data_IF_525042395868
#
_entry.id   IF_525042395868
#
_cell.length_a   1.000
_cell.length_b   1.000
_cell.length_c   1.000
_cell.angle_alpha   90.00
_cell.angle_beta   90.00
_cell.angle_gamma   90.00
#
_symmetry.space_group_name_H-M   'P 1'
#
loop_
_entity.id
_entity.type
_entity.pdbx_description
1 polymer ?
#
# COMPACT_ATOMS: atom_id res chain seq x y z
N UNK A 1 -14.97 34.33 -43.99
CA UNK A 1 -15.91 33.15 -42.78
C UNK A 1 -15.11 33.22 -42.00
N UNK A 2 -15.02 33.82 -40.45
CA UNK A 2 -13.77 33.22 -39.72
C UNK A 2 -15.04 32.01 -38.77
N UNK A 3 -14.75 31.14 -38.95
CA UNK A 3 -15.45 29.70 -38.52
C UNK A 3 -15.01 29.76 -36.79
N UNK A 4 -16.01 30.12 -35.73
CA UNK A 4 -15.38 30.04 -34.24
C UNK A 4 -15.41 28.31 -33.91
N UNK A 5 -14.39 27.41 -33.62
CA UNK A 5 -14.12 26.28 -32.43
C UNK A 5 -14.37 26.73 -31.92
N UNK A 6 -15.45 25.91 -31.38
CA UNK A 6 -16.28 25.21 -30.25
C UNK A 6 -15.71 24.14 -29.56
N UNK A 7 -14.89 24.83 -28.50
CA UNK A 7 -14.19 23.81 -27.53
C UNK A 7 -15.35 23.39 -26.54
N UNK A 8 -16.46 22.01 -27.00
CA UNK A 8 -16.35 21.44 -25.97
C UNK A 8 -16.30 20.79 -24.90
N UNK A 9 -16.53 21.95 -23.44
CA UNK A 9 -16.08 21.33 -22.73
C UNK A 9 -16.43 20.00 -21.89
N UNK A 10 -16.16 19.12 -22.19
CA UNK A 10 -16.90 18.24 -21.66
C UNK A 10 -16.58 18.14 -19.71
N UNK A 11 -18.30 18.60 -19.56
CA UNK A 11 -18.26 18.42 -18.08
C UNK A 11 -18.74 17.06 -17.12
N UNK A 12 -18.54 16.25 -18.03
CA UNK A 12 -19.00 14.98 -17.70
C UNK A 12 -18.39 14.64 -16.56
N UNK A 13 -18.01 14.44 -15.20
CA UNK A 13 -18.20 13.64 -14.21
C UNK A 13 -16.52 13.18 -14.36
N UNK A 14 -15.61 14.07 -14.78
CA UNK A 14 -13.89 13.35 -14.71
C UNK A 14 -13.51 12.71 -13.51
N UNK A 15 -13.48 11.94 -13.12
CA UNK A 15 -12.50 11.20 -12.41
C UNK A 15 -11.56 11.56 -11.95
N UNK A 16 -10.80 12.46 -11.06
CA UNK A 16 -9.80 12.62 -11.62
C UNK A 16 -8.43 11.72 -11.37
N UNK A 17 -7.73 11.49 -12.43
CA UNK A 17 -6.18 10.55 -12.13
C UNK A 17 -5.82 10.57 -10.99
N UNK A 18 -5.09 9.20 -10.46
CA UNK A 18 -4.10 8.84 -9.44
C UNK A 18 -3.17 9.97 -10.10
N UNK A 19 -2.56 10.64 -8.89
CA UNK A 19 -1.64 12.27 -9.32
C UNK A 19 -0.19 11.17 -8.38
N UNK A 20 -0.94 10.52 -6.95
CA UNK A 20 0.83 10.38 -6.36
C UNK A 20 0.29 9.14 -5.09
N UNK A 21 1.00 8.32 -4.83
CA UNK A 21 0.74 7.23 -3.91
C UNK A 21 2.04 6.89 -2.85
N UNK A 22 1.57 6.75 -2.13
CA UNK A 22 2.54 6.78 -0.56
C UNK A 22 2.15 5.95 0.34
N UNK A 23 3.29 4.98 0.84
CA UNK A 23 3.28 3.91 1.88
C UNK A 23 3.20 5.05 3.27
N UNK A 24 2.47 4.30 4.27
CA UNK A 24 2.41 5.07 5.35
C UNK A 24 2.74 3.55 6.40
N UNK A 25 3.57 3.70 6.91
CA UNK A 25 4.27 2.53 8.49
C UNK A 25 4.48 2.97 9.57
N UNK A 26 3.69 2.84 10.28
CA UNK A 26 3.69 3.56 11.63
C UNK A 26 4.18 2.52 12.75
N UNK A 27 5.47 2.19 13.45
CA UNK A 27 5.66 1.49 13.94
C UNK A 27 4.73 1.50 15.22
N UNK A 28 4.00 0.63 15.89
CA UNK A 28 3.33 0.93 17.35
C UNK A 28 3.50 1.01 18.42
N UNK A 29 4.13 2.11 19.09
CA UNK A 29 4.78 2.01 20.02
C UNK A 29 4.36 1.39 21.61
N UNK A 30 5.35 1.08 22.03
CA UNK A 30 5.04 0.24 23.65
C UNK A 30 4.29 0.77 24.96
N UNK A 31 3.77 -0.01 25.15
CA UNK A 31 3.23 0.40 26.72
C UNK A 31 4.33 1.55 27.59
N UNK A 32 3.67 2.19 28.57
CA UNK A 32 4.47 3.07 29.50
C UNK A 32 5.69 2.23 30.37
N UNK A 33 5.62 1.23 30.73
CA UNK A 33 6.11 0.32 31.64
C UNK A 33 7.18 -0.20 30.70
N UNK A 34 7.31 0.05 29.29
CA UNK A 34 8.24 -0.53 28.21
C UNK A 34 8.38 -1.67 27.77
N UNK A 35 6.86 -2.28 28.22
CA UNK A 35 6.85 -3.55 27.34
C UNK A 35 6.13 -3.47 26.07
N UNK A 36 6.56 -4.52 24.91
CA UNK A 36 5.69 -4.62 23.80
C UNK A 36 4.47 -5.08 24.31
N UNK A 37 3.63 -4.33 23.56
CA UNK A 37 1.85 -5.09 24.18
C UNK A 37 1.67 -6.03 23.14
N UNK A 38 2.37 -5.79 22.10
CA UNK A 38 2.15 -7.31 21.11
C UNK A 38 3.61 -7.83 19.75
N UNK A 39 4.42 -7.76 20.74
CA UNK A 39 5.88 -8.30 20.10
C UNK A 39 6.24 -7.58 19.48
N UNK A 40 5.51 -6.15 19.34
CA UNK A 40 6.48 -5.33 17.88
C UNK A 40 6.17 -5.16 16.73
N UNK A 41 5.81 -4.16 15.84
CA UNK A 41 5.18 -4.98 14.56
C UNK A 41 4.74 -2.96 14.04
N UNK A 42 4.56 -3.25 12.82
CA UNK A 42 4.16 -2.17 11.84
C UNK A 42 2.53 -1.74 11.09
N UNK A 43 1.77 -0.90 11.72
CA UNK A 43 0.62 -0.96 10.50
C UNK A 43 0.94 -0.25 9.41
N UNK A 44 0.20 -0.71 8.40
CA UNK A 44 1.06 -0.38 7.14
C UNK A 44 -0.51 0.48 6.65
N UNK A 45 -0.23 1.44 5.83
CA UNK A 45 -1.82 2.12 5.27
C UNK A 45 -1.22 2.70 4.13
N UNK A 46 -1.84 2.78 2.83
CA UNK A 46 -1.29 3.40 1.64
C UNK A 46 -2.51 4.76 1.32
N UNK A 47 -1.74 5.88 1.43
CA UNK A 47 -1.84 7.19 0.97
C UNK A 47 -2.16 7.10 -0.53
N UNK A 48 -3.43 7.66 -0.94
CA UNK A 48 -3.60 7.67 -2.82
C UNK A 48 -4.31 8.93 -3.09
N UNK A 49 -3.60 9.90 -3.82
CA UNK A 49 -3.57 11.38 -3.96
C UNK A 49 -4.32 11.43 -5.47
N UNK A 50 -5.55 12.46 -5.72
CA UNK A 50 -6.29 12.13 -6.51
C UNK A 50 -7.32 13.42 -7.26
N UNK A 51 -7.97 13.21 -7.28
CA UNK A 51 -9.28 14.37 -6.82
C UNK A 51 -9.41 14.59 -5.16
N UNK A 52 -8.91 13.52 -4.57
CA UNK A 52 -9.13 14.02 -3.08
C UNK A 52 -8.04 12.57 -2.50
N UNK A 53 -7.58 13.23 -1.51
CA UNK A 53 -6.42 12.05 -0.67
C UNK A 53 -7.27 11.12 -0.04
N UNK A 54 -6.85 10.04 -0.24
CA UNK A 54 -7.59 8.88 0.14
C UNK A 54 -6.19 7.92 1.20
N UNK A 55 -6.65 7.42 2.15
CA UNK A 55 -6.20 6.76 2.90
C UNK A 55 -6.47 5.48 3.50
N UNK A 56 -6.15 4.28 3.05
CA UNK A 56 -6.31 3.09 3.07
C UNK A 56 -5.51 2.01 3.84
N UNK A 57 -6.08 1.61 5.15
CA UNK A 57 -5.19 0.53 6.33
C UNK A 57 -5.31 -0.98 5.03
N UNK A 58 -3.88 -1.42 4.99
CA UNK A 58 -3.92 -2.32 4.80
C UNK A 58 -3.81 -3.75 5.95
N UNK A 59 -2.56 -3.73 6.52
CA UNK A 59 -3.08 -4.58 8.12
C UNK A 59 -1.75 -3.96 8.73
N UNK A 60 -1.88 -5.05 9.79
CA UNK A 60 -0.51 -5.19 10.57
C UNK A 60 0.57 -6.17 10.28
N UNK A 61 1.68 -6.02 10.36
CA UNK A 61 2.84 -6.26 10.00
C UNK A 61 3.87 -6.82 10.97
N UNK A 62 4.72 -7.85 11.14
CA UNK A 62 5.31 -7.92 12.09
C UNK A 62 7.20 -7.37 11.79
N UNK A 63 7.42 -6.90 12.58
CA UNK A 63 8.73 -6.44 12.34
C UNK A 63 8.49 -4.80 12.02
N UNK A 64 9.87 -4.70 10.94
CA UNK A 64 10.06 -3.44 10.44
C UNK A 64 9.51 -3.19 9.05
N UNK A 65 9.71 -2.44 8.09
CA UNK A 65 8.90 -2.12 6.53
C UNK A 65 10.12 -0.96 6.37
N UNK A 66 10.48 -1.19 4.83
CA UNK A 66 10.99 -0.37 4.51
C UNK A 66 10.80 -0.38 2.66
N UNK A 67 10.54 0.86 2.19
CA UNK A 67 10.45 0.99 0.96
C UNK A 67 11.79 0.61 0.00
N UNK A 68 11.28 -0.28 -1.45
CA UNK A 68 12.27 -0.82 -1.46
C UNK A 68 12.88 0.01 -3.12
N UNK A 69 11.54 0.71 -3.84
CA UNK A 69 11.47 1.28 -4.92
C UNK A 69 12.15 2.97 -5.22
N UNK A 70 12.55 3.44 -5.84
CA UNK A 70 12.24 5.24 -5.97
C UNK A 70 10.91 5.44 -6.48
N UNK A 71 9.90 4.76 -6.89
CA UNK A 71 8.54 5.18 -7.07
C UNK A 71 7.43 4.59 -5.97
N UNK A 72 8.29 4.44 -4.90
CA UNK A 72 7.55 3.71 -3.53
C UNK A 72 6.63 3.08 -4.41
N UNK A 73 6.63 1.79 -5.12
CA UNK A 73 5.64 1.21 -5.59
C UNK A 73 5.56 -0.26 -4.51
N UNK A 74 6.79 -0.24 -4.36
CA UNK A 74 6.60 -1.79 -3.02
C UNK A 74 7.40 -1.13 -1.53
N UNK A 75 6.68 -1.91 -0.36
CA UNK A 75 6.94 -1.97 0.60
C UNK A 75 7.09 -3.33 0.63
N UNK A 76 8.71 -3.65 1.18
CA UNK A 76 8.70 -4.95 2.47
C UNK A 76 9.20 -5.00 4.11
N UNK A 77 8.05 -5.86 4.52
CA UNK A 77 8.44 -5.63 6.18
C UNK A 77 8.54 -7.57 6.14
N UNK A 78 9.83 -7.26 7.01
CA UNK A 78 10.41 -8.26 7.34
C UNK A 78 10.31 -8.38 8.85
N UNK A 79 10.81 -9.51 9.92
CA UNK A 79 11.34 -9.44 11.33
C UNK A 79 12.05 -10.83 11.20
N UNK A 80 13.07 -10.20 11.50
CA UNK A 80 14.40 -11.32 11.87
C UNK A 80 13.56 -13.02 12.70
N UNK A 81 12.98 -12.57 13.54
CA UNK A 81 12.59 -13.55 14.75
C UNK A 81 11.42 -14.84 13.87
N UNK A 82 10.90 -14.40 12.37
CA UNK A 82 9.84 -14.58 11.94
C UNK A 82 10.46 -15.48 10.12
N UNK A 83 9.97 -16.45 10.01
CA UNK A 83 10.41 -17.30 9.03
C UNK A 83 9.28 -16.73 7.40
N UNK A 84 9.08 -15.55 8.01
CA UNK A 84 8.35 -15.08 6.60
C UNK A 84 8.43 -13.65 6.15
N UNK A 85 9.02 -12.86 5.22
CA UNK A 85 8.60 -11.93 4.70
C UNK A 85 7.58 -11.63 3.86
N UNK A 86 6.81 -10.22 4.15
CA UNK A 86 6.29 -9.87 3.22
C UNK A 86 6.11 -8.15 2.30
N UNK A 87 6.06 -8.66 1.29
CA UNK A 87 6.29 -7.76 0.01
C UNK A 87 4.32 -7.15 -0.25
N UNK A 88 4.43 -6.04 -0.05
CA UNK A 88 3.21 -5.00 -0.14
C UNK A 88 3.55 -3.92 -1.85
N UNK A 89 2.89 -4.34 -2.53
CA UNK A 89 3.21 -3.73 -3.91
C UNK A 89 1.40 -3.31 -4.84
N UNK A 90 1.72 -1.90 -5.23
CA UNK A 90 0.46 -1.26 -5.80
C UNK A 90 0.97 -1.28 -7.06
N UNK A 91 -0.23 -1.24 -8.05
CA UNK A 91 0.03 -0.92 -9.49
C UNK A 91 -1.13 -0.50 -9.69
N UNK A 92 -1.48 0.70 -11.12
CA UNK A 92 -2.37 1.01 -12.01
C UNK A 92 -3.36 -0.21 -12.10
N UNK A 93 -4.71 -0.31 -12.19
CA UNK A 93 -5.31 -1.16 -12.52
C UNK A 93 -5.99 -0.40 -13.89
N UNK A 94 -6.42 0.46 -13.69
CA UNK A 94 -6.89 2.04 -14.38
C UNK A 94 -6.44 3.15 -14.07
N UNK A 95 -7.15 4.57 -14.92
CA UNK A 95 -5.82 5.96 -14.82
C UNK A 95 -6.54 6.16 -13.18
N UNK A 96 -8.09 5.56 -12.94
CA UNK A 96 -8.63 5.72 -11.33
C UNK A 96 -8.55 4.91 -10.07
N UNK A 97 -8.13 3.81 -10.86
CA UNK A 97 -8.20 2.48 -9.77
C UNK A 97 -6.74 2.30 -9.19
N UNK A 98 -6.12 1.65 -8.12
CA UNK A 98 -5.12 1.13 -7.89
C UNK A 98 -5.33 -0.11 -7.28
N UNK A 99 -4.33 -1.10 -7.30
CA UNK A 99 -4.65 -2.71 -6.86
C UNK A 99 -3.30 -3.09 -6.55
N UNK A 100 -3.81 -3.11 -4.52
CA UNK A 100 -2.61 -3.57 -3.59
C UNK A 100 -2.72 -5.15 -3.71
N UNK A 101 -1.19 -5.68 -3.73
CA UNK A 101 -1.04 -7.12 -3.77
C UNK A 101 -0.13 -7.30 -2.53
N UNK A 102 -0.57 -8.31 -1.98
CA UNK A 102 0.20 -8.79 -0.86
C UNK A 102 1.13 -9.74 -1.04
N UNK A 103 2.31 -10.26 -0.87
CA UNK A 103 2.85 -11.49 -1.09
C UNK A 103 4.23 -12.15 0.31
N UNK A 104 4.02 -13.02 -0.12
CA UNK A 104 4.31 -14.04 1.47
C UNK A 104 5.58 -14.43 0.88
N UNK A 105 7.11 -14.42 1.40
CA UNK A 105 8.28 -15.26 1.15
C UNK A 105 8.01 -15.51 2.64
N UNK A 106 8.42 -17.52 1.93
CA UNK A 106 9.28 -18.13 3.06
C UNK A 106 10.81 -17.26 3.32
N UNK A 107 11.76 -17.30 4.60
CA UNK A 107 12.85 -17.17 4.56
C UNK A 107 13.34 -18.02 4.92
N UNK A 108 14.71 -18.73 4.24
CA UNK A 108 15.31 -19.45 4.80
C UNK A 108 15.77 -19.64 6.06
N UNK A 109 15.68 -20.71 7.11
CA UNK A 109 16.51 -21.00 8.42
C UNK A 109 18.04 -21.18 8.22
N UNK A 110 18.37 -21.17 7.24
CA UNK A 110 19.94 -20.93 6.32
C UNK A 110 20.31 -19.96 6.17
N UNK A 111 21.57 -20.04 6.51
CA UNK A 111 22.53 -18.65 5.99
C UNK A 111 23.05 -19.34 5.10
N UNK A 112 23.11 -18.18 3.55
CA UNK A 112 23.80 -18.78 2.64
C UNK A 112 22.58 -19.10 1.68
N UNK A 113 21.34 -19.74 1.83
CA UNK A 113 20.25 -19.79 1.13
C UNK A 113 19.78 -18.58 0.48
N UNK A 114 19.64 -18.15 -0.86
CA UNK A 114 18.81 -16.72 -1.62
C UNK A 114 17.60 -16.65 -0.90
N UNK A 115 17.30 -15.89 -1.32
CA UNK A 115 15.48 -15.85 -0.88
C UNK A 115 14.63 -16.06 -1.61
N UNK A 116 13.90 -16.89 -0.99
CA UNK A 116 12.72 -17.90 -2.54
C UNK A 116 12.21 -16.70 -3.38
N UNK A 117 12.51 -17.25 -4.99
CA UNK A 117 12.08 -16.52 -6.05
C UNK A 117 10.75 -15.48 -6.23
N UNK A 118 9.95 -16.91 -5.92
CA UNK A 118 8.50 -17.24 -5.72
C UNK A 118 7.71 -17.09 -4.61
N UNK A 119 6.80 -16.47 -4.51
CA UNK A 119 6.03 -16.28 -3.23
C UNK A 119 5.69 -17.66 -3.10
N UNK A 120 5.18 -17.71 -1.23
CA UNK A 120 4.47 -18.82 -0.93
C UNK A 120 2.69 -18.41 -1.02
N UNK A 121 2.64 -17.00 -0.98
CA UNK A 121 1.03 -16.90 -1.28
C UNK A 121 1.50 -15.22 -1.81
N UNK A 122 0.20 -15.29 -2.63
CA UNK A 122 0.39 -14.29 -3.56
C UNK A 122 -1.46 -13.54 -3.76
N UNK A 123 -1.93 -12.54 -3.18
CA UNK A 123 -2.74 -12.28 -3.33
C UNK A 123 -3.10 -10.08 -3.84
N UNK A 124 -4.22 -9.84 -4.16
CA UNK A 124 -4.92 -8.81 -3.80
C UNK A 124 -6.11 -8.68 -2.29
N UNK A 125 -4.98 -7.85 -2.24
CA UNK A 125 -5.32 -7.33 -0.64
C UNK A 125 -6.57 -5.52 -0.50
N UNK A 126 -6.32 -4.98 -1.62
CA UNK A 126 -7.19 -3.71 -1.44
C UNK A 126 -7.21 -3.53 -3.47
N UNK A 127 -8.55 -2.92 -3.68
CA UNK A 127 -8.49 -1.96 -4.38
C UNK A 127 -9.50 -0.92 -4.35
N UNK A 128 -8.58 -0.06 -4.79
CA UNK A 128 -8.85 1.56 -4.48
C UNK A 128 -9.44 2.14 -5.81
N UNK A 129 -10.63 2.83 -5.63
CA UNK A 129 -11.28 2.97 -6.76
C UNK A 129 -11.33 4.64 -6.19
N UNK A 130 -10.35 5.43 -6.69
CA UNK A 130 -10.13 7.19 -7.13
C UNK A 130 -11.39 7.85 -7.20
N UNK A 131 -12.23 7.15 -8.49
CA UNK A 131 -13.19 7.90 -9.31
C UNK A 131 -14.47 7.42 -8.66
N UNK A 132 -14.73 6.68 -7.86
CA UNK A 132 -16.26 6.30 -7.40
C UNK A 132 -16.11 6.27 -5.92
N UNK A 133 -16.48 7.37 -4.92
CA UNK A 133 -16.76 7.44 -3.48
C UNK A 133 -17.36 5.79 -3.15
N UNK A 134 -17.07 4.50 -2.91
CA UNK A 134 -17.63 3.81 -1.82
C UNK A 134 -16.16 3.19 -1.34
N UNK A 135 -16.24 3.69 0.22
CA UNK A 135 -15.33 3.28 0.93
C UNK A 135 -15.58 1.83 1.38
N UNK A 136 -14.77 0.74 1.17
CA UNK A 136 -14.97 -0.40 2.01
C UNK A 136 -13.79 0.02 3.27
N UNK A 137 -14.31 0.20 4.33
CA UNK A 137 -13.74 0.62 4.90
C UNK A 137 -12.68 -0.93 5.69
N UNK A 138 -10.99 0.20 5.89
CA UNK A 138 -10.00 -0.65 7.07
C UNK A 138 -9.54 0.20 7.48
N UNK A 139 -10.02 0.79 8.77
CA UNK A 139 -9.89 1.66 9.90
C UNK A 139 -8.77 1.44 10.76
N UNK A 140 -6.99 1.66 9.77
CA UNK A 140 -6.46 1.63 10.74
C UNK A 140 -5.69 2.84 10.46
N UNK A 141 -5.84 4.13 10.99
CA UNK A 141 -5.16 5.24 11.04
C UNK A 141 -3.67 5.57 11.62
N UNK A 142 -2.44 5.51 10.92
CA UNK A 142 -1.68 6.04 11.66
C UNK A 142 -1.75 7.48 12.16
N UNK A 143 -1.72 7.79 13.86
CA UNK A 143 -1.83 8.79 14.64
C UNK A 143 -0.87 9.56 14.51
#
# INVERSE_FOLDING_TARGET
MRGALLMVMCTAGCAAPVTEVAWRACPITRTADGRDIDDGGVDVSIEVRGASTREISIGHFPGACRGETAEASRLVCSDPHVDVRYELSWARASPDTLRVEQREYAVPDRDGVPPATAPTVSRVVATVDVGNARLTQGKAQCP
#
